data_IF_585868250128
#
_entry.id   IF_585868250128
#
_cell.length_a   1.000
_cell.length_b   1.000
_cell.length_c   1.000
_cell.angle_alpha   90.00
_cell.angle_beta   90.00
_cell.angle_gamma   90.00
#
_symmetry.space_group_name_H-M   'P 1'
#
loop_
_entity.id
_entity.type
_entity.pdbx_description
1 polymer ?
#
# COMPACT_ATOMS: atom_id res chain seq x y z
N UNK A 1 8.73 13.28 -23.20
CA UNK A 1 8.82 11.94 -24.71
C UNK A 1 7.83 10.85 -24.12
N UNK A 2 7.00 9.87 -23.15
CA UNK A 2 6.89 8.70 -23.32
C UNK A 2 5.37 8.97 -23.57
N UNK A 3 4.57 10.04 -22.41
CA UNK A 3 2.90 10.39 -23.02
C UNK A 3 3.02 10.80 -24.30
N UNK A 4 3.57 12.10 -24.65
CA UNK A 4 3.78 12.55 -25.52
C UNK A 4 3.53 11.77 -26.97
N UNK A 5 4.34 11.10 -27.61
CA UNK A 5 4.26 9.57 -28.02
C UNK A 5 2.94 9.48 -28.11
N UNK A 6 2.50 8.74 -27.05
CA UNK A 6 1.32 7.85 -26.53
C UNK A 6 0.22 8.58 -26.67
N UNK A 7 0.14 9.93 -26.87
CA UNK A 7 -1.24 10.88 -27.08
C UNK A 7 -0.89 10.99 -28.43
N UNK A 8 -0.16 10.99 -29.64
CA UNK A 8 -0.27 11.57 -30.87
C UNK A 8 -0.37 10.24 -31.16
N UNK A 9 -0.08 8.44 -30.91
CA UNK A 9 -0.68 7.52 -31.30
C UNK A 9 -1.79 7.94 -31.40
N UNK A 10 -2.70 8.01 -29.94
CA UNK A 10 -4.05 7.86 -29.91
C UNK A 10 -4.43 8.72 -30.68
N UNK A 11 -4.44 9.81 -31.35
CA UNK A 11 -5.12 11.02 -31.84
C UNK A 11 -4.86 10.64 -33.80
N UNK A 12 -3.64 10.14 -33.98
CA UNK A 12 -3.96 9.60 -34.86
C UNK A 12 -4.04 8.33 -35.43
N UNK A 13 -3.39 7.24 -35.54
CA UNK A 13 -4.06 5.86 -35.18
C UNK A 13 -5.25 5.30 -35.14
N UNK A 14 -5.76 6.01 -33.57
CA UNK A 14 -6.85 5.05 -33.05
C UNK A 14 -7.87 5.94 -33.10
N UNK A 15 -7.56 7.80 -33.25
CA UNK A 15 -9.15 8.30 -33.08
C UNK A 15 -9.19 8.87 -34.49
N UNK A 16 -8.52 8.62 -35.86
CA UNK A 16 -8.63 9.09 -36.95
C UNK A 16 -8.68 10.99 -37.00
N UNK A 17 -7.74 11.41 -36.44
CA UNK A 17 -7.33 12.78 -35.80
C UNK A 17 -8.34 13.69 -35.44
N UNK A 18 -9.52 12.72 -34.42
CA UNK A 18 -10.19 13.64 -33.52
C UNK A 18 -9.40 14.34 -32.36
N UNK A 19 -9.72 15.82 -32.34
CA UNK A 19 -9.00 16.75 -31.07
C UNK A 19 -9.10 15.74 -30.18
N UNK A 20 -8.18 15.71 -29.18
CA UNK A 20 -8.02 15.62 -27.83
C UNK A 20 -7.56 16.54 -27.36
N UNK A 21 -8.62 17.13 -26.03
CA UNK A 21 -8.02 17.99 -24.80
C UNK A 21 -7.23 17.61 -23.57
N UNK A 22 -5.73 17.79 -23.87
CA UNK A 22 -5.06 16.96 -22.68
C UNK A 22 -4.84 18.11 -21.80
N UNK A 23 -5.46 18.05 -20.38
CA UNK A 23 -4.66 18.73 -19.28
C UNK A 23 -3.26 18.31 -18.85
N UNK A 24 -2.96 19.41 -18.04
CA UNK A 24 -1.58 19.72 -17.54
C UNK A 24 -1.55 17.79 -16.73
N UNK A 25 -0.38 17.17 -16.74
CA UNK A 25 0.34 16.07 -16.37
C UNK A 25 0.19 16.10 -14.81
N UNK A 26 -0.18 14.60 -14.13
CA UNK A 26 -0.36 14.84 -12.28
C UNK A 26 0.22 14.01 -12.22
N UNK A 27 0.91 13.95 -11.23
CA UNK A 27 1.30 12.44 -10.14
C UNK A 27 0.33 12.25 -9.42
N UNK A 28 0.68 10.94 -9.14
CA UNK A 28 -0.34 10.44 -8.20
C UNK A 28 0.34 10.36 -7.00
N UNK A 29 -0.18 10.98 -5.75
CA UNK A 29 0.24 10.90 -3.94
C UNK A 29 0.10 10.09 -3.55
N UNK A 30 0.99 9.17 -3.36
CA UNK A 30 0.38 8.44 -2.29
C UNK A 30 0.81 9.18 -0.55
N UNK A 31 -0.31 8.66 0.09
CA UNK A 31 -0.17 8.78 1.70
C UNK A 31 0.96 7.63 2.68
N UNK A 32 0.99 8.19 3.42
CA UNK A 32 1.97 7.81 4.83
C UNK A 32 1.73 7.69 5.98
N UNK A 33 2.16 7.40 7.01
CA UNK A 33 2.07 7.58 8.25
C UNK A 33 3.04 7.58 9.03
N UNK A 34 3.27 8.86 9.89
CA UNK A 34 4.52 9.00 11.13
C UNK A 34 4.95 8.33 11.66
N UNK A 35 3.81 7.76 12.46
CA UNK A 35 4.03 7.14 13.51
C UNK A 35 3.78 7.53 15.12
N UNK A 36 3.33 7.43 15.82
CA UNK A 36 3.27 7.70 17.27
C UNK A 36 4.09 6.82 18.07
N UNK A 37 4.16 7.49 19.17
CA UNK A 37 4.87 6.58 20.51
C UNK A 37 3.91 5.89 20.92
N UNK A 38 4.58 4.31 21.12
CA UNK A 38 2.98 3.36 21.40
C UNK A 38 1.51 3.69 21.19
N UNK A 39 1.18 3.09 20.16
CA UNK A 39 0.05 3.61 19.13
C UNK A 39 -0.91 2.24 19.44
N UNK A 40 -0.54 1.17 20.38
CA UNK A 40 -1.54 0.04 20.83
C UNK A 40 -2.44 0.68 22.04
N UNK A 41 -1.77 1.75 22.70
CA UNK A 41 -2.49 2.41 24.00
C UNK A 41 -2.84 3.56 23.93
N UNK A 42 -2.08 4.35 22.76
CA UNK A 42 -2.18 5.80 22.76
C UNK A 42 -3.04 6.25 21.63
N UNK A 43 -2.87 5.63 20.35
CA UNK A 43 -3.77 5.97 19.48
C UNK A 43 -4.76 5.17 18.45
N UNK A 44 -5.45 4.34 19.31
CA UNK A 44 -6.50 3.29 19.14
C UNK A 44 -7.45 4.06 18.69
N UNK A 45 -8.09 4.05 17.64
CA UNK A 45 -9.44 4.20 17.00
C UNK A 45 -10.52 2.78 16.69
N UNK A 46 -11.67 3.77 17.48
CA UNK A 46 -12.67 2.74 17.61
C UNK A 46 -13.78 2.56 16.54
N UNK A 47 -14.14 2.09 15.69
CA UNK A 47 -15.27 2.25 14.96
C UNK A 47 -16.60 1.21 15.08
N UNK A 48 -17.43 1.41 15.00
CA UNK A 48 -19.04 0.61 14.92
C UNK A 48 -19.42 0.26 14.22
N UNK A 49 -19.96 -0.91 13.74
CA UNK A 49 -21.19 -0.85 12.36
C UNK A 49 -22.69 -0.43 12.84
N UNK A 50 -23.01 0.17 12.02
CA UNK A 50 -24.18 0.85 12.19
C UNK A 50 -25.71 0.00 13.21
N UNK A 51 -25.22 -1.39 13.19
CA UNK A 51 -26.26 -1.76 13.94
C UNK A 51 -25.60 -2.17 15.49
N UNK A 52 -24.28 -1.93 15.69
CA UNK A 52 -23.75 -2.03 16.42
C UNK A 52 -23.68 -3.68 17.33
N UNK A 53 -23.60 -4.22 16.39
CA UNK A 53 -22.97 -5.73 16.96
C UNK A 53 -21.32 -5.97 16.87
N UNK A 54 -20.73 -5.43 15.10
CA UNK A 54 -19.43 -5.48 15.55
C UNK A 54 -18.77 -4.07 15.69
N UNK A 55 -17.56 -4.25 16.58
CA UNK A 55 -16.37 -2.89 17.20
C UNK A 55 -15.29 -3.40 16.35
N UNK A 56 -14.60 -2.80 15.84
CA UNK A 56 -13.14 -2.51 15.40
C UNK A 56 -12.12 -1.75 16.15
N UNK A 57 -11.20 -2.25 16.61
CA UNK A 57 -10.32 -1.58 17.32
C UNK A 57 -9.16 -1.52 16.44
N UNK A 58 -8.32 -0.35 16.06
CA UNK A 58 -7.34 -0.02 15.04
C UNK A 58 -6.15 0.89 15.37
N UNK A 59 -5.21 0.57 15.28
CA UNK A 59 -3.94 1.46 15.38
C UNK A 59 -3.43 1.14 14.33
N UNK A 60 -2.77 2.32 13.76
CA UNK A 60 -1.26 1.76 12.96
C UNK A 60 0.00 2.24 13.21
N UNK A 61 1.24 1.23 12.75
CA UNK A 61 2.49 2.06 12.67
C UNK A 61 2.77 2.23 11.58
N UNK A 62 3.90 3.30 11.16
CA UNK A 62 4.74 2.72 9.89
C UNK A 62 5.53 1.36 9.87
N UNK A 63 5.53 1.25 8.69
CA UNK A 63 5.98 -0.80 8.11
C UNK A 63 7.44 -0.49 8.39
N UNK A 64 8.26 -1.20 8.86
CA UNK A 64 9.88 -1.62 8.90
C UNK A 64 10.62 -1.22 7.57
N UNK A 65 11.81 -0.16 7.76
CA UNK A 65 12.54 0.29 6.75
C UNK A 65 12.38 -1.18 5.22
N UNK A 66 12.67 -0.82 4.40
CA UNK A 66 13.02 -1.94 3.11
C UNK A 66 11.74 -2.99 2.77
N UNK A 67 11.09 -2.82 4.14
CA UNK A 67 9.55 -4.09 3.88
C UNK A 67 8.49 -3.80 2.58
N UNK A 68 8.48 -2.25 2.50
CA UNK A 68 7.83 -1.89 1.55
C UNK A 68 7.98 -2.34 -0.08
N UNK A 69 9.52 -1.92 -0.17
CA UNK A 69 10.18 -2.50 -1.42
C UNK A 69 10.25 -3.51 -1.31
N UNK A 70 10.69 -4.93 -0.48
CA UNK A 70 10.23 -5.97 -0.80
C UNK A 70 8.84 -6.83 -1.23
N UNK A 71 7.86 -6.25 -0.59
CA UNK A 71 6.63 -6.20 -0.90
C UNK A 71 5.95 -6.28 -2.68
N UNK A 72 6.27 -4.64 -2.64
CA UNK A 72 6.67 -4.78 -4.02
C UNK A 72 6.77 -5.13 -5.07
N UNK A 73 8.57 -5.97 -4.73
CA UNK A 73 9.28 -6.60 -5.70
C UNK A 73 8.72 -7.90 -6.08
N UNK A 74 7.77 -8.76 -4.33
CA UNK A 74 7.58 -9.49 -4.29
C UNK A 74 8.08 -10.93 -3.76
N UNK A 75 9.03 -10.40 -3.04
CA UNK A 75 9.92 -11.14 -2.02
C UNK A 75 9.16 -11.91 -1.29
N UNK A 76 7.89 -10.98 -0.42
CA UNK A 76 6.88 -11.65 0.44
C UNK A 76 5.55 -10.81 -0.08
N UNK A 77 4.93 -12.22 0.19
CA UNK A 77 3.36 -12.29 -0.34
C UNK A 77 2.40 -12.78 0.37
N UNK A 78 1.19 -12.42 0.51
CA UNK A 78 0.24 -13.27 0.91
C UNK A 78 0.32 -14.67 0.73
N UNK A 79 0.67 -15.48 -0.69
CA UNK A 79 0.90 -16.76 -0.57
C UNK A 79 1.94 -17.56 -0.65
N UNK A 80 2.45 -16.87 0.14
CA UNK A 80 3.89 -17.64 0.58
C UNK A 80 2.93 -18.39 2.23
N UNK A 81 4.13 -19.50 2.13
CA UNK A 81 3.61 -20.66 3.24
C UNK A 81 3.78 -19.44 4.66
N UNK A 82 2.98 -19.78 5.34
CA UNK A 82 2.71 -18.85 7.00
C UNK A 82 4.17 -18.72 7.74
N UNK A 83 4.75 -19.99 7.75
CA UNK A 83 5.82 -19.88 8.72
C UNK A 83 7.29 -19.72 8.09
N UNK A 84 7.09 -19.54 6.79
CA UNK A 84 8.32 -19.34 5.66
C UNK A 84 8.25 -17.63 5.77
N UNK A 85 6.99 -16.89 5.63
CA UNK A 85 6.49 -15.88 5.59
C UNK A 85 7.34 -14.86 7.13
N UNK A 86 6.24 -15.64 7.77
CA UNK A 86 6.29 -14.90 9.55
C UNK A 86 8.24 -15.24 9.69
N UNK A 87 9.03 -16.04 9.45
CA UNK A 87 10.33 -15.99 10.11
C UNK A 87 11.02 -14.82 8.88
N UNK A 88 10.78 -15.17 7.81
CA UNK A 88 11.54 -13.57 7.01
C UNK A 88 10.94 -12.51 7.58
N UNK A 89 9.79 -11.86 8.34
CA UNK A 89 9.17 -10.79 8.40
C UNK A 89 9.53 -10.37 9.97
N UNK A 90 10.52 -11.63 10.87
CA UNK A 90 11.33 -11.34 12.00
C UNK A 90 12.39 -11.44 11.95
N UNK A 91 13.26 -11.78 10.98
CA UNK A 91 14.42 -12.28 10.88
C UNK A 91 14.95 -11.14 9.86
N UNK A 92 14.47 -10.62 9.09
CA UNK A 92 14.64 -9.38 8.21
C UNK A 92 14.59 -8.15 8.00
N UNK A 93 13.29 -8.27 8.20
CA UNK A 93 12.66 -7.29 8.70
C UNK A 93 12.00 -6.34 10.34
N UNK A 94 12.69 -7.14 10.79
CA UNK A 94 12.86 -7.29 12.43
C UNK A 94 10.96 -6.81 13.28
N UNK A 95 10.21 -7.51 12.32
CA UNK A 95 8.68 -7.44 12.48
C UNK A 95 8.55 -8.11 14.17
N UNK A 96 7.85 -8.19 14.85
CA UNK A 96 7.77 -8.95 16.24
C UNK A 96 6.70 -10.10 15.59
N UNK A 97 7.43 -11.50 16.56
CA UNK A 97 6.96 -12.41 16.18
C UNK A 97 4.94 -12.67 16.24
N UNK A 98 4.76 -12.19 17.41
CA UNK A 98 3.56 -12.46 17.24
C UNK A 98 2.72 -11.74 16.31
N UNK A 99 2.89 -10.64 15.66
CA UNK A 99 2.65 -9.97 14.72
C UNK A 99 2.96 -10.57 13.46
N UNK A 100 4.10 -10.80 12.67
CA UNK A 100 4.44 -11.48 11.82
C UNK A 100 3.99 -13.16 11.92
N UNK A 101 3.29 -13.60 12.56
CA UNK A 101 2.63 -15.04 12.97
C UNK A 101 1.13 -14.75 12.20
N UNK A 102 0.85 -13.66 12.39
CA UNK A 102 -0.92 -13.53 12.16
C UNK A 102 -1.22 -12.75 10.60
N UNK A 103 0.05 -12.47 9.90
CA UNK A 103 0.02 -11.77 8.59
C UNK A 103 0.42 -13.20 7.55
#
# INVERSE_FOLDING_TARGET
>A
LHLEICLKDLQEDFMNGAEIRVSNPVVTFRETIEGVDDPENTAVCLSKSPNKHNRLYIYASPLPDELPAAIEDGKVTPRDEAKARMKLLRDEYAMEEDAAKKI
#
